data_IF_143977963191
#
_entry.id   IF_143977963191
#
_cell.length_a   1.000
_cell.length_b   1.000
_cell.length_c   1.000
_cell.angle_alpha   90.00
_cell.angle_beta   90.00
_cell.angle_gamma   90.00
#
_symmetry.space_group_name_H-M   'P 1'
#
loop_
_entity.id
_entity.type
_entity.pdbx_description
1 polymer ?
#
# COMPACT_ATOMS: atom_id res chain seq x y z
N UNK A 1 2.41 -9.65 30.97
CA UNK A 1 3.54 -9.17 30.77
C UNK A 1 3.88 -8.67 29.27
N UNK A 2 3.79 -7.55 29.18
CA UNK A 2 3.79 -7.00 27.89
C UNK A 2 5.35 -6.53 27.13
N UNK A 3 6.31 -7.40 26.86
CA UNK A 3 7.07 -6.95 26.57
C UNK A 3 7.42 -5.93 25.13
N UNK A 4 7.49 -4.67 25.53
CA UNK A 4 7.34 -3.12 24.57
C UNK A 4 9.03 -2.98 24.83
N UNK A 5 9.69 -3.62 23.03
CA UNK A 5 10.68 -3.47 22.75
C UNK A 5 10.88 -1.64 22.90
N UNK A 6 11.71 -1.36 23.73
CA UNK A 6 12.02 0.22 23.93
C UNK A 6 12.53 0.70 21.77
N UNK A 7 11.26 1.83 21.33
CA UNK A 7 11.76 2.42 20.11
C UNK A 7 10.58 1.87 18.95
N UNK A 8 9.98 0.63 19.02
CA UNK A 8 8.65 0.80 18.20
C UNK A 8 7.80 1.78 18.60
N UNK A 9 7.54 2.59 18.11
CA UNK A 9 6.04 3.42 17.96
C UNK A 9 4.87 2.08 18.08
N UNK A 10 3.89 2.11 18.94
CA UNK A 10 2.75 1.42 18.09
C UNK A 10 2.17 1.38 16.85
N UNK A 11 1.90 0.32 15.96
CA UNK A 11 1.58 0.75 14.72
C UNK A 11 0.09 1.20 14.83
N UNK A 12 -0.39 2.37 14.02
CA UNK A 12 -1.30 3.39 14.34
C UNK A 12 -2.46 2.49 13.95
N UNK A 13 -3.25 2.48 15.39
CA UNK A 13 -4.46 1.32 15.12
C UNK A 13 -5.48 1.49 14.21
N UNK A 14 -5.21 2.00 13.35
CA UNK A 14 -5.99 1.64 12.18
C UNK A 14 -4.73 0.77 10.88
N UNK A 15 -3.62 0.44 10.91
CA UNK A 15 -2.85 -0.44 9.69
C UNK A 15 -4.15 -1.93 9.42
N UNK A 16 -3.74 -2.52 10.68
CA UNK A 16 -4.68 -3.76 10.99
C UNK A 16 -6.10 -3.65 10.15
N UNK A 17 -6.70 -2.27 10.34
CA UNK A 17 -7.66 -2.29 9.93
C UNK A 17 -7.71 -2.12 8.05
N UNK A 18 -6.82 -1.27 7.64
CA UNK A 18 -6.59 -0.85 6.39
C UNK A 18 -6.04 -2.40 5.79
N UNK A 19 -5.02 -3.04 6.40
CA UNK A 19 -4.74 -4.34 5.84
C UNK A 19 -5.66 -5.42 5.69
N UNK A 20 -6.89 -5.86 6.69
CA UNK A 20 -8.01 -6.90 6.78
C UNK A 20 -8.76 -6.12 5.33
N UNK A 21 -9.25 -4.57 5.28
CA UNK A 21 -10.10 -3.75 4.35
C UNK A 21 -9.55 -4.35 2.75
N UNK A 22 -8.14 -3.98 2.37
CA UNK A 22 -7.20 -4.37 1.81
C UNK A 22 -7.55 -6.04 0.70
N UNK A 23 -7.40 -6.86 1.83
CA UNK A 23 -7.56 -8.03 1.54
C UNK A 23 -8.95 -8.97 1.28
N UNK A 24 -9.74 -7.99 2.14
CA UNK A 24 -11.16 -8.41 1.98
C UNK A 24 -11.76 -8.21 0.78
N UNK A 25 -11.77 -6.88 0.35
CA UNK A 25 -12.03 -6.57 -0.84
C UNK A 25 -11.44 -7.49 -2.20
N UNK A 26 -10.29 -7.93 -2.02
CA UNK A 26 -9.38 -8.32 -3.00
C UNK A 26 -9.84 -9.92 -3.18
N UNK A 27 -10.68 -10.03 -1.80
CA UNK A 27 -11.39 -11.81 -1.62
C UNK A 27 -9.52 -12.64 -1.17
N UNK A 28 -8.68 -11.82 -0.47
CA UNK A 28 -7.56 -12.30 -0.18
C UNK A 28 -6.56 -12.92 -1.47
N UNK A 29 -6.74 -12.59 -2.79
CA UNK A 29 -5.91 -12.88 -3.64
C UNK A 29 -4.68 -11.54 -3.63
N UNK A 30 -3.49 -12.23 -4.37
CA UNK A 30 -2.43 -11.50 -4.44
C UNK A 30 -2.91 -10.55 -5.71
N UNK A 31 -2.62 -9.20 -6.24
CA UNK A 31 -3.16 -8.62 -7.07
C UNK A 31 -2.48 -8.94 -7.97
N UNK A 32 -1.14 -9.32 -8.13
CA UNK A 32 -0.30 -9.52 -8.85
C UNK A 32 -0.38 -10.58 -9.89
N UNK A 33 -0.44 -11.96 -8.90
CA UNK A 33 -0.06 -13.99 -9.41
C UNK A 33 -1.30 -14.28 -8.76
N UNK A 34 -2.62 -14.08 -8.50
CA UNK A 34 -3.64 -14.82 -7.98
C UNK A 34 -3.52 -15.79 -6.52
N UNK A 35 -1.65 -15.75 -6.11
CA UNK A 35 -1.48 -17.00 -5.02
C UNK A 35 -2.49 -16.20 -4.05
N UNK A 36 -2.82 -16.57 -2.70
CA UNK A 36 -2.89 -15.94 -1.34
C UNK A 36 -2.09 -15.09 -1.09
N UNK A 37 -2.83 -13.62 -0.82
CA UNK A 37 -2.16 -12.61 -0.29
C UNK A 37 -1.93 -13.16 1.34
N UNK A 38 -0.50 -12.53 1.35
CA UNK A 38 0.22 -12.58 2.55
C UNK A 38 0.20 -11.24 3.66
N UNK A 39 1.19 -10.67 2.37
CA UNK A 39 1.30 -8.86 3.12
C UNK A 39 0.53 -7.95 2.34
N UNK A 40 0.79 -7.05 3.06
CA UNK A 40 -0.25 -5.50 2.49
C UNK A 40 1.14 -4.60 2.60
N UNK A 41 1.46 -4.70 0.64
CA UNK A 41 2.31 -3.78 0.58
C UNK A 41 2.32 -2.19 0.55
N UNK A 42 2.86 -0.76 0.76
CA UNK A 42 2.71 -0.04 0.66
C UNK A 42 3.28 0.76 -0.41
N UNK A 43 2.70 1.40 -1.17
CA UNK A 43 3.57 1.73 -2.64
C UNK A 43 4.33 2.87 -2.29
N UNK A 44 3.87 3.77 -1.25
CA UNK A 44 4.68 4.89 -0.88
C UNK A 44 4.90 4.77 0.43
N UNK A 45 5.64 5.28 1.14
CA UNK A 45 6.46 5.23 2.58
C UNK A 45 5.97 6.85 3.75
N UNK A 46 5.90 7.58 2.65
CA UNK A 46 5.92 8.85 3.21
C UNK A 46 4.67 10.21 3.36
N UNK A 47 4.55 10.36 1.92
CA UNK A 47 3.84 11.15 1.15
C UNK A 47 2.47 11.11 0.50
N UNK A 48 1.51 11.54 1.22
CA UNK A 48 0.06 11.78 -0.20
C UNK A 48 0.32 12.86 -1.05
N UNK A 49 0.49 12.30 -2.08
CA UNK A 49 0.47 13.52 -3.56
C UNK A 49 -1.20 14.13 -3.19
N UNK A 50 -0.88 15.33 -3.11
CA UNK A 50 -1.61 15.95 -3.19
C UNK A 50 -2.40 15.99 -4.78
N UNK A 51 -4.08 16.02 -5.22
CA UNK A 51 -4.41 16.05 -6.27
C UNK A 51 -4.26 17.58 -7.16
N UNK A 52 -4.29 17.91 -8.28
CA UNK A 52 -3.91 18.94 -8.46
C UNK A 52 -4.08 20.18 -8.58
N UNK A 53 -5.45 20.37 -7.76
CA UNK A 53 -6.37 21.55 -7.08
C UNK A 53 -5.85 22.52 -6.22
N UNK A 54 -4.67 22.92 -6.03
CA UNK A 54 -4.34 23.71 -4.87
C UNK A 54 -2.46 23.81 -4.75
N UNK A 55 -1.59 24.47 -5.39
CA UNK A 55 -0.72 25.12 -5.14
C UNK A 55 -0.43 25.82 -3.76
N UNK A 56 -1.11 26.72 -3.52
CA UNK A 56 -0.97 27.52 -1.97
C UNK A 56 -1.26 26.95 -0.55
N UNK A 57 -2.31 25.80 -0.57
CA UNK A 57 -2.67 24.72 0.48
C UNK A 57 -1.31 23.68 0.31
N UNK A 58 -0.65 23.48 -0.73
CA UNK A 58 0.40 22.75 -0.14
C UNK A 58 1.78 22.80 0.60
N UNK A 59 2.06 24.08 0.91
CA UNK A 59 3.03 24.44 1.59
C UNK A 59 2.29 24.55 3.21
N UNK A 60 1.25 24.14 3.45
CA UNK A 60 0.79 23.69 4.35
C UNK A 60 0.62 22.13 5.10
N UNK A 61 0.55 21.74 3.66
CA UNK A 61 0.36 20.25 3.70
C UNK A 61 1.67 19.62 3.70
N UNK A 62 2.89 20.08 3.39
CA UNK A 62 4.21 20.10 3.77
C UNK A 62 4.35 19.28 5.26
N UNK A 63 3.33 19.81 6.11
CA UNK A 63 3.96 19.27 7.47
C UNK A 63 4.10 17.96 7.52
N UNK A 64 5.11 17.27 6.89
CA UNK A 64 5.76 15.42 7.36
C UNK A 64 4.52 14.73 8.12
N UNK A 65 3.31 15.04 7.55
CA UNK A 65 2.19 13.51 8.22
C UNK A 65 2.50 12.53 7.28
N UNK A 66 3.25 12.11 8.23
CA UNK A 66 3.45 10.26 8.46
C UNK A 66 2.08 9.37 7.82
N UNK A 67 1.37 9.10 7.17
CA UNK A 67 0.88 8.16 5.96
C UNK A 67 0.58 7.53 7.02
N UNK A 68 0.85 6.97 8.22
CA UNK A 68 0.46 5.59 8.81
C UNK A 68 -0.66 5.93 9.29
N UNK A 69 -1.49 4.67 8.65
CA UNK A 69 -3.41 4.60 9.47
C UNK A 69 -3.87 5.33 8.66
N UNK A 70 -3.77 6.15 7.36
CA UNK A 70 -4.51 7.15 6.88
C UNK A 70 -4.35 6.17 5.42
N UNK A 71 -3.77 5.23 5.18
CA UNK A 71 -3.62 4.57 3.90
C UNK A 71 -4.89 3.94 3.30
N UNK A 72 -5.44 4.01 1.87
CA UNK A 72 -6.24 3.53 1.50
C UNK A 72 -6.05 2.67 0.63
N UNK A 73 -6.77 1.70 0.42
CA UNK A 73 -6.80 0.53 -0.37
C UNK A 73 -6.51 0.45 -1.48
N UNK A 74 -6.02 0.33 -2.56
CA UNK A 74 -6.32 0.17 -4.05
C UNK A 74 -5.62 1.46 -4.52
N UNK A 75 -5.33 2.33 -3.67
CA UNK A 75 -4.56 3.60 -3.91
C UNK A 75 -3.26 3.85 -3.29
N UNK A 76 -3.26 3.41 -1.95
CA UNK A 76 -1.61 3.35 -1.10
C UNK A 76 -1.15 2.09 -0.92
N UNK A 77 -1.86 1.15 -0.87
CA UNK A 77 -1.10 -0.13 -0.50
C UNK A 77 -2.12 -1.41 -1.42
N UNK A 78 -1.89 -1.99 -1.83
CA UNK A 78 -2.02 -3.42 -2.04
C UNK A 78 -1.51 -4.67 -1.46
N UNK A 79 -2.85 -5.45 -1.55
CA UNK A 79 -2.02 -7.13 -1.00
C UNK A 79 -0.95 -7.87 -1.95
N UNK A 80 -0.48 -8.42 -1.49
CA UNK A 80 0.30 -9.04 -2.12
C UNK A 80 0.97 -10.71 -1.33
N UNK A 81 1.16 -11.34 -2.66
CA UNK A 81 2.19 -13.25 -1.93
C UNK A 81 3.13 -12.25 -1.82
N UNK A 82 4.27 -13.11 -0.73
CA UNK A 82 5.29 -12.80 -0.03
C UNK A 82 6.29 -12.90 -1.74
N UNK A 83 6.27 -14.16 -2.78
CA UNK A 83 6.95 -13.70 -3.99
C UNK A 83 6.59 -12.23 -4.37
N UNK A 84 5.84 -11.90 -4.55
CA UNK A 84 5.56 -10.39 -5.42
C UNK A 84 5.90 -9.21 -4.49
N UNK A 85 5.43 -9.71 -3.35
CA UNK A 85 5.93 -8.68 -2.28
C UNK A 85 7.69 -8.01 -2.69
N UNK A 86 8.23 -8.98 -2.69
CA UNK A 86 9.81 -9.31 -2.70
C UNK A 86 10.15 -8.41 -4.25
N UNK A 87 9.00 -9.08 -5.62
CA UNK A 87 9.45 -8.90 -6.48
C UNK A 87 9.34 -6.87 -6.48
N UNK A 88 8.30 -6.46 -5.88
CA UNK A 88 8.00 -5.01 -5.98
C UNK A 88 9.45 -3.94 -5.65
N UNK A 89 10.12 -4.84 -4.00
CA UNK A 89 11.25 -3.94 -3.45
C UNK A 89 12.41 -3.79 -4.32
N UNK A 90 12.27 -5.06 -5.02
CA UNK A 90 13.46 -4.50 -5.92
C UNK A 90 13.93 -3.59 -6.57
N UNK A 91 15.53 -3.20 -6.72
CA UNK A 91 15.63 -1.68 -7.08
C UNK A 91 15.49 -1.27 -8.77
N UNK A 92 15.12 -2.34 -9.19
CA UNK A 92 13.88 -1.66 -10.97
C UNK A 92 12.79 -1.45 -10.88
N UNK A 93 12.08 -1.95 -9.74
CA UNK A 93 10.67 -1.28 -9.17
C UNK A 93 10.74 -0.44 -7.82
N UNK A 94 11.66 -0.01 -7.08
CA UNK A 94 11.75 0.82 -6.20
C UNK A 94 12.80 1.61 -6.51
N UNK A 95 12.96 2.72 -5.79
CA UNK A 95 13.88 3.85 -5.91
C UNK A 95 13.46 4.62 -4.50
N UNK A 96 14.66 4.77 -4.25
CA UNK A 96 15.11 5.96 -2.98
C UNK A 96 14.58 7.54 -3.28
N UNK A 97 13.79 7.70 -2.58
CA UNK A 97 13.59 9.35 -3.02
C UNK A 97 15.01 10.12 -3.00
N UNK A 98 15.13 10.77 -4.07
CA UNK A 98 17.19 11.74 -3.95
C UNK A 98 16.47 13.08 -2.71
N UNK A 99 15.78 13.47 -2.17
CA UNK A 99 15.18 14.81 -1.81
C UNK A 99 14.34 13.72 0.12
N UNK A 100 14.23 12.86 -0.30
CA UNK A 100 13.62 12.16 1.31
C UNK A 100 14.27 10.53 1.25
N UNK A 101 15.54 10.62 2.13
CA UNK A 101 16.13 9.10 2.22
C UNK A 101 15.03 8.30 3.00
N UNK A 102 13.87 8.68 4.19
CA UNK A 102 13.26 7.56 4.60
C UNK A 102 11.78 7.90 3.57
N UNK A 103 11.65 8.33 1.93
CA UNK A 103 10.81 8.60 0.92
C UNK A 103 10.77 7.39 -0.22
N UNK A 104 11.14 6.18 0.18
CA UNK A 104 11.20 4.79 -0.64
C UNK A 104 9.79 4.75 -1.43
N UNK A 105 9.71 4.70 -2.62
CA UNK A 105 8.83 4.29 -3.52
C UNK A 105 8.52 3.38 -4.33
N UNK A 106 7.81 2.81 -4.99
CA UNK A 106 7.91 2.35 -6.29
C UNK A 106 7.72 3.06 -7.02
N UNK A 107 8.66 2.82 -8.40
CA UNK A 107 8.64 3.54 -9.50
C UNK A 107 6.64 3.73 -10.11
N UNK A 108 6.45 5.41 -10.76
CA UNK A 108 4.85 5.47 -11.20
C UNK A 108 4.29 4.03 -11.96
N UNK A 109 5.26 3.78 -12.77
CA UNK A 109 4.66 2.39 -13.91
C UNK A 109 4.38 1.86 -12.67
N UNK A 110 5.15 0.70 -11.91
CA UNK A 110 5.05 -0.15 -10.76
C UNK A 110 3.24 0.39 -10.28
N UNK A 111 3.61 1.37 -9.72
CA UNK A 111 2.02 1.92 -8.44
C UNK A 111 1.14 1.76 -9.58
N UNK A 112 1.17 2.45 -11.18
CA UNK A 112 -0.03 2.70 -12.28
C UNK A 112 -0.60 0.92 -12.27
N UNK A 113 0.68 0.40 -12.22
CA UNK A 113 0.16 -1.38 -12.84
C UNK A 113 -0.71 -2.31 -11.37
N UNK A 114 0.25 -1.68 -10.45
CA UNK A 114 -0.27 -2.42 -8.90
C UNK A 114 -2.08 -1.71 -8.77
N UNK A 115 -2.30 -0.78 -9.05
CA UNK A 115 -3.40 0.12 -9.04
C UNK A 115 -4.44 -0.82 -9.67
N UNK A 116 -3.97 -1.04 -10.70
CA UNK A 116 -5.26 -0.94 -12.12
C UNK A 116 -5.43 -2.65 -11.80
N UNK A 117 -4.24 -3.46 -11.61
CA UNK A 117 -4.25 -4.95 -10.91
C UNK A 117 -5.26 -5.01 -9.72
N UNK A 118 -5.05 -4.04 -8.35
CA UNK A 118 -6.00 -4.21 -7.58
C UNK A 118 -7.32 -4.00 -7.83
N UNK A 119 -8.13 -2.92 -8.63
CA UNK A 119 -8.99 -2.79 -8.97
C UNK A 119 -9.93 -3.59 -9.57
N UNK A 120 -8.91 -4.22 -10.50
CA UNK A 120 -8.90 -5.74 -11.53
C UNK A 120 -9.81 -6.45 -10.55
N UNK A 121 -8.80 -7.11 -9.18
CA UNK A 121 -9.44 -8.05 -8.89
C UNK A 121 -10.49 -7.60 -7.67
N UNK A 122 -11.05 -6.34 -7.45
CA UNK A 122 -11.80 -5.85 -6.38
C UNK A 122 -13.15 -6.61 -7.50
N UNK A 123 -12.88 -5.86 -8.53
CA UNK A 123 -14.11 -6.14 -9.68
C UNK A 123 -14.39 -8.11 -9.71
N UNK A 124 -13.46 -8.59 -10.17
CA UNK A 124 -13.46 -10.28 -10.09
C UNK A 124 -14.28 -10.35 -9.26
N UNK A 125 -13.56 -10.16 -7.89
CA UNK A 125 -14.52 -10.87 -6.69
C UNK A 125 -15.42 -10.63 -6.12
N UNK A 126 -15.97 -9.39 -6.63
CA UNK A 126 -17.71 -8.58 -6.61
C UNK A 126 -18.50 -9.53 -7.96
N UNK A 127 -18.01 -9.83 -8.98
CA UNK A 127 -18.55 -10.44 -9.64
C UNK A 127 -18.86 -11.93 -9.44
N UNK A 128 -17.96 -12.62 -8.43
CA UNK A 128 -18.05 -13.89 -8.46
C UNK A 128 -17.38 -14.69 -9.45
N UNK A 129 -16.90 -13.82 -10.38
CA UNK A 129 -15.15 -14.59 -11.44
C UNK A 129 -14.65 -15.17 -10.59
N UNK A 130 -13.71 -14.29 -9.29
CA UNK A 130 -13.18 -15.19 -8.64
C UNK A 130 -13.70 -14.99 -7.09
N UNK A 131 -13.99 -16.16 -6.96
CA UNK A 131 -14.35 -16.76 -5.35
C UNK A 131 -13.27 -16.47 -4.13
N UNK A 132 -13.89 -15.48 -3.20
CA UNK A 132 -12.58 -15.39 -2.36
C UNK A 132 -12.07 -16.97 -1.20
N UNK A 133 -10.36 -16.45 -1.42
CA UNK A 133 -9.77 -17.58 -0.06
C UNK A 133 -9.98 -17.16 1.10
N UNK A 134 -10.41 -18.26 1.58
CA UNK A 134 -10.79 -18.19 3.22
C UNK A 134 -9.12 -17.89 3.93
#
# INVERSE_FOLDING_TARGET
>A
MKLTVRGQRPYAPNWNKICFQARKATGNWCVNCLNRAELVHHLYYRFLFPWPFNLLLNWLWFLRRKIYGLEVPGYSVVPLCWTCHRLVHRQLNWYKHPLDPDGDRNYPETISYLRKAYWRRVKEVKSGTLPPIL
#
